data_IF_722956304316
#
_entry.id   IF_722956304316
#
_cell.length_a   1.000
_cell.length_b   1.000
_cell.length_c   1.000
_cell.angle_alpha   90.00
_cell.angle_beta   90.00
_cell.angle_gamma   90.00
#
_symmetry.space_group_name_H-M   'P 1'
#
loop_
_entity.id
_entity.type
_entity.pdbx_description
1 polymer ?
#
# COMPACT_ATOMS: atom_id res chain seq x y z
N UNK A 1 -10.22 -18.59 78.74
CA UNK A 1 -10.67 -17.41 78.13
C UNK A 1 -9.48 -15.78 77.53
N UNK A 2 -8.97 -15.87 78.82
CA UNK A 2 -7.95 -14.64 79.08
C UNK A 2 -6.79 -15.04 77.92
N UNK A 3 -6.31 -16.28 77.71
CA UNK A 3 -4.64 -16.20 76.75
C UNK A 3 -5.59 -15.99 75.52
N UNK A 4 -6.55 -16.02 74.76
CA UNK A 4 -6.33 -16.52 73.60
C UNK A 4 -6.79 -14.41 73.11
N UNK A 5 -7.37 -13.68 73.91
CA UNK A 5 -6.89 -12.25 73.73
C UNK A 5 -5.99 -12.12 73.34
N UNK A 6 -4.71 -11.85 74.11
CA UNK A 6 -3.12 -11.30 74.35
C UNK A 6 -2.64 -11.70 72.91
N UNK A 7 -3.07 -13.54 72.51
CA UNK A 7 -2.07 -13.72 71.32
C UNK A 7 -3.22 -12.89 70.37
N UNK A 8 -4.01 -12.83 69.95
CA UNK A 8 -5.13 -11.84 69.17
C UNK A 8 -4.01 -11.00 69.08
N UNK A 9 -4.11 -10.16 70.25
CA UNK A 9 -3.15 -8.62 70.27
C UNK A 9 -1.63 -8.47 69.85
N UNK A 10 -1.44 -9.58 69.97
CA UNK A 10 0.22 -9.58 69.82
C UNK A 10 0.56 -9.77 67.98
N UNK A 11 -0.62 -10.67 67.62
CA UNK A 11 -0.65 -10.70 65.79
C UNK A 11 -1.13 -9.94 65.18
N UNK A 12 -2.18 -8.75 65.79
CA UNK A 12 -2.68 -7.61 65.17
C UNK A 12 -0.91 -6.33 65.29
N UNK A 13 -0.40 -6.81 66.42
CA UNK A 13 0.62 -5.61 66.62
C UNK A 13 2.06 -5.88 65.64
N UNK A 14 1.96 -7.41 64.82
CA UNK A 14 2.97 -7.59 64.37
C UNK A 14 2.45 -7.23 62.90
N UNK A 15 1.21 -7.28 62.38
CA UNK A 15 1.08 -6.53 61.22
C UNK A 15 1.23 -4.83 60.70
N UNK A 16 1.50 -3.96 62.00
CA UNK A 16 1.50 -2.85 61.79
C UNK A 16 3.60 -2.60 61.15
N UNK A 17 4.21 -3.26 61.41
CA UNK A 17 5.43 -3.31 61.60
C UNK A 17 5.73 -4.08 59.55
N UNK A 18 5.17 -4.08 59.16
CA UNK A 18 5.54 -4.94 58.01
C UNK A 18 5.33 -3.80 56.63
N UNK A 19 5.10 -1.82 56.77
CA UNK A 19 4.93 -1.02 55.85
C UNK A 19 6.77 -0.41 56.20
N UNK A 20 7.25 -0.99 55.92
CA UNK A 20 8.83 -0.51 55.64
C UNK A 20 8.25 0.75 54.80
N UNK A 21 8.37 2.06 54.93
CA UNK A 21 8.40 2.95 53.42
C UNK A 21 9.92 3.39 53.31
N UNK A 22 10.05 1.95 51.95
CA UNK A 22 11.33 2.31 51.19
C UNK A 22 11.16 3.82 51.14
N UNK A 23 12.44 4.39 51.89
CA UNK A 23 13.13 5.87 51.71
C UNK A 23 13.88 5.79 50.08
N UNK A 24 13.49 6.08 49.33
CA UNK A 24 13.95 6.01 47.72
C UNK A 24 14.45 7.24 47.86
N UNK A 25 16.24 7.29 47.76
CA UNK A 25 17.06 8.47 47.69
C UNK A 25 17.51 8.02 46.59
N UNK A 26 16.92 9.60 45.24
CA UNK A 26 17.24 9.74 44.04
C UNK A 26 18.39 10.32 43.94
N UNK A 27 19.22 10.20 43.27
CA UNK A 27 20.82 11.02 42.42
C UNK A 27 20.87 11.26 41.13
N UNK A 28 21.29 12.38 41.15
CA UNK A 28 21.09 12.74 39.69
C UNK A 28 22.20 11.58 38.74
N UNK A 29 21.71 11.70 37.64
CA UNK A 29 22.27 10.53 36.45
C UNK A 29 23.61 10.66 36.06
N UNK A 30 24.61 9.93 36.24
CA UNK A 30 25.53 10.53 35.66
C UNK A 30 26.19 10.01 34.82
N UNK A 31 25.79 8.34 33.89
CA UNK A 31 25.96 7.61 33.02
C UNK A 31 25.13 8.23 31.77
N UNK A 32 25.71 7.38 30.75
CA UNK A 32 24.30 7.71 29.58
C UNK A 32 23.76 6.64 29.96
N UNK A 33 21.88 7.34 29.44
CA UNK A 33 21.10 6.52 29.43
C UNK A 33 21.09 6.01 28.29
N UNK A 34 20.30 4.42 28.32
CA UNK A 34 20.22 3.81 26.97
C UNK A 34 18.92 3.41 26.56
N UNK A 35 18.53 3.77 25.29
CA UNK A 35 17.27 4.18 24.74
C UNK A 35 16.81 2.66 23.68
N UNK A 36 15.99 2.88 24.02
CA UNK A 36 15.07 1.39 22.59
C UNK A 36 15.99 1.76 21.52
N UNK A 37 15.84 3.07 21.02
CA UNK A 37 15.46 3.58 19.46
C UNK A 37 16.08 5.42 19.99
N UNK A 38 17.22 5.29 19.02
CA UNK A 38 18.18 6.89 19.33
C UNK A 38 17.08 7.64 17.88
N UNK A 39 16.35 7.00 17.14
CA UNK A 39 15.52 7.73 16.05
C UNK A 39 14.23 7.10 16.22
N UNK A 40 13.46 8.06 16.24
CA UNK A 40 11.71 7.69 15.96
C UNK A 40 11.44 8.55 14.89
N UNK A 41 10.66 7.55 13.67
CA UNK A 41 10.53 7.98 12.54
C UNK A 41 9.01 7.97 12.74
N UNK A 42 8.42 8.69 12.87
CA UNK A 42 6.37 8.58 12.71
C UNK A 42 6.37 8.42 11.25
N UNK A 43 5.06 8.01 10.85
CA UNK A 43 4.02 8.09 9.77
C UNK A 43 3.91 9.48 8.92
N UNK A 44 3.82 8.98 7.63
CA UNK A 44 3.23 10.75 7.59
C UNK A 44 2.01 10.84 7.64
N UNK A 45 1.71 12.54 7.83
CA UNK A 45 0.94 13.02 8.80
C UNK A 45 -0.08 14.00 7.82
N UNK A 46 -1.17 14.47 8.35
CA UNK A 46 -1.62 15.78 7.30
C UNK A 46 -1.75 16.34 7.88
N UNK A 47 -1.94 17.80 7.71
CA UNK A 47 -1.78 18.71 8.48
C UNK A 47 -3.33 18.83 9.23
N UNK A 48 -3.10 19.32 10.32
CA UNK A 48 -4.29 19.48 10.80
C UNK A 48 -4.92 18.15 11.56
N UNK A 49 -3.91 17.01 11.25
CA UNK A 49 -4.55 15.97 11.98
C UNK A 49 -3.94 15.28 12.41
N UNK A 50 -3.54 14.78 13.83
CA UNK A 50 -2.46 14.14 14.71
C UNK A 50 -2.66 12.88 14.44
N UNK A 51 -0.77 13.08 14.10
CA UNK A 51 -0.38 11.03 14.37
C UNK A 51 -0.83 10.48 15.40
N UNK A 52 -1.18 9.00 14.68
CA UNK A 52 -0.76 7.53 16.23
C UNK A 52 0.30 7.97 17.33
N UNK A 53 0.14 7.44 18.34
CA UNK A 53 0.99 7.86 19.37
C UNK A 53 2.37 6.85 19.29
N UNK A 54 3.32 7.21 18.94
CA UNK A 54 4.84 6.80 19.25
C UNK A 54 5.08 6.17 20.51
N UNK A 55 6.46 5.93 20.98
CA UNK A 55 6.67 5.36 21.88
C UNK A 55 8.29 5.11 22.32
N UNK A 56 9.18 5.78 22.67
CA UNK A 56 11.04 5.21 23.06
C UNK A 56 10.71 4.97 24.30
N UNK A 57 11.49 3.90 24.87
CA UNK A 57 11.84 3.56 26.53
C UNK A 57 13.16 3.97 26.13
N UNK A 58 12.87 4.31 27.60
CA UNK A 58 14.65 4.69 28.44
C UNK A 58 14.93 4.03 29.52
N UNK A 59 15.91 3.62 29.62
CA UNK A 59 16.61 2.51 30.62
C UNK A 59 17.42 3.05 31.94
N UNK A 60 17.20 2.93 32.55
CA UNK A 60 18.09 2.63 33.57
C UNK A 60 19.40 1.93 34.03
N UNK A 61 20.08 1.85 33.55
CA UNK A 61 21.67 1.07 33.35
C UNK A 61 22.32 1.26 35.34
N UNK A 62 22.17 2.30 35.66
CA UNK A 62 22.72 2.56 36.96
C UNK A 62 22.47 1.65 37.89
N UNK A 63 22.95 0.78 38.92
CA UNK A 63 23.16 -0.06 39.85
C UNK A 63 22.25 1.03 40.95
N UNK A 64 21.23 2.37 40.88
CA UNK A 64 21.24 3.31 42.07
C UNK A 64 19.84 3.74 41.30
N UNK A 65 19.17 4.02 42.38
CA UNK A 65 17.68 5.24 41.66
C UNK A 65 18.48 6.92 40.98
N UNK A 66 18.01 7.26 39.94
CA UNK A 66 18.48 7.97 39.62
C UNK A 66 17.51 9.04 39.08
N UNK A 67 17.78 10.38 39.30
CA UNK A 67 16.77 11.77 38.64
C UNK A 67 17.50 12.16 37.24
N UNK A 68 16.71 12.16 36.44
CA UNK A 68 16.95 12.79 35.09
C UNK A 68 16.52 14.66 35.17
N UNK A 69 17.49 15.14 35.09
CA UNK A 69 17.61 16.71 35.66
C UNK A 69 16.30 16.98 34.70
N UNK A 70 16.56 16.91 33.29
CA UNK A 70 15.51 17.35 32.45
C UNK A 70 15.03 16.95 30.86
N UNK A 71 13.94 16.61 30.67
CA UNK A 71 13.08 16.10 29.42
C UNK A 71 12.53 17.38 28.97
N UNK A 72 13.22 17.56 27.42
CA UNK A 72 12.41 18.08 26.89
C UNK A 72 12.86 18.39 25.24
N UNK A 73 11.82 19.16 24.40
CA UNK A 73 11.78 19.15 23.09
C UNK A 73 12.67 20.36 22.61
N UNK A 74 13.61 19.63 21.88
CA UNK A 74 14.91 21.16 21.21
C UNK A 74 14.35 22.30 21.03
N UNK A 75 13.09 22.51 20.07
CA UNK A 75 12.48 23.51 19.41
C UNK A 75 11.48 24.05 20.62
N UNK A 76 11.52 23.26 21.88
CA UNK A 76 10.38 24.17 22.42
C UNK A 76 8.92 24.37 22.58
N UNK A 77 8.53 25.45 22.15
CA UNK A 77 7.23 25.88 21.82
C UNK A 77 7.32 25.54 20.25
N UNK A 78 8.04 25.92 19.72
CA UNK A 78 8.18 25.94 17.87
C UNK A 78 8.12 24.61 17.77
N UNK A 79 7.53 23.42 18.57
CA UNK A 79 7.86 22.18 18.02
C UNK A 79 6.68 21.41 17.43
N UNK A 80 6.50 21.04 16.32
CA UNK A 80 5.33 20.54 15.97
C UNK A 80 5.14 19.13 16.28
N UNK A 81 6.13 18.51 17.62
CA UNK A 81 6.05 17.39 18.31
C UNK A 81 5.38 17.63 19.73
N UNK A 82 4.94 16.67 20.37
CA UNK A 82 4.31 16.91 21.91
C UNK A 82 4.74 15.55 22.02
N UNK A 83 5.10 15.44 23.55
CA UNK A 83 5.46 14.22 24.26
C UNK A 83 4.85 14.47 25.76
N UNK A 84 4.64 13.07 26.04
CA UNK A 84 4.10 12.84 27.30
C UNK A 84 5.61 11.72 27.96
N UNK A 85 5.55 12.22 29.33
CA UNK A 85 7.24 11.78 29.93
C UNK A 85 6.09 11.26 31.39
N UNK A 86 5.90 9.92 31.54
CA UNK A 86 5.80 9.83 33.63
C UNK A 86 3.95 10.42 33.25
N UNK A 87 3.13 9.76 31.93
CA UNK A 87 1.70 10.35 32.34
C UNK A 87 1.72 11.81 31.86
N UNK A 88 2.26 12.36 31.68
CA UNK A 88 2.28 13.81 31.54
C UNK A 88 2.58 14.51 30.46
N UNK A 89 1.87 15.23 29.76
CA UNK A 89 1.87 15.80 28.64
C UNK A 89 2.31 17.36 28.61
N UNK A 90 3.55 17.95 27.67
CA UNK A 90 4.11 18.71 27.75
C UNK A 90 5.20 18.79 26.64
N UNK A 91 6.31 20.03 27.12
CA UNK A 91 7.81 19.86 25.89
C UNK A 91 8.82 20.04 27.11
N UNK A 92 8.87 20.24 28.28
CA UNK A 92 10.14 19.87 29.16
C UNK A 92 9.16 19.14 30.45
N UNK A 93 10.28 18.85 31.07
CA UNK A 93 9.71 17.83 32.08
C UNK A 93 11.36 18.02 33.04
N UNK A 94 11.11 18.01 34.34
CA UNK A 94 12.17 18.42 35.80
C UNK A 94 12.21 17.04 36.49
N UNK A 95 13.17 16.92 36.61
CA UNK A 95 13.34 15.98 38.16
C UNK A 95 12.64 14.52 38.00
N UNK A 96 12.75 14.01 37.04
CA UNK A 96 12.33 13.02 36.75
C UNK A 96 12.84 11.74 37.00
N UNK A 97 12.03 11.00 38.16
CA UNK A 97 12.78 9.77 38.50
C UNK A 97 12.75 8.92 37.99
N UNK A 98 13.90 8.00 37.95
CA UNK A 98 13.65 6.43 37.01
C UNK A 98 14.79 5.62 38.15
N UNK A 99 13.95 4.25 38.78
CA UNK A 99 14.25 3.70 39.63
C UNK A 99 15.24 2.43 39.02
N UNK A 100 16.24 1.79 39.90
CA UNK A 100 17.87 0.64 39.54
C UNK A 100 16.99 -0.01 38.87
N UNK A 101 17.55 -0.23 37.43
CA UNK A 101 17.02 -1.46 36.81
C UNK A 101 15.96 -1.10 36.16
N UNK A 102 15.14 -0.09 35.91
CA UNK A 102 13.43 0.36 35.42
C UNK A 102 13.93 0.72 34.54
N UNK A 103 12.41 1.52 33.78
CA UNK A 103 12.83 2.14 32.61
C UNK A 103 11.29 2.71 32.88
N UNK A 104 11.51 3.98 31.69
CA UNK A 104 10.40 5.13 31.74
C UNK A 104 10.38 4.88 29.85
N UNK A 105 8.69 4.83 29.84
CA UNK A 105 8.47 5.30 28.23
C UNK A 105 8.19 6.99 28.36
N UNK A 106 8.33 7.52 26.62
CA UNK A 106 8.23 8.81 26.41
C UNK A 106 7.19 8.49 25.28
N UNK A 107 5.86 8.81 25.44
CA UNK A 107 5.22 8.77 24.37
C UNK A 107 5.63 9.82 23.36
N UNK A 108 4.96 10.18 21.88
CA UNK A 108 5.90 11.11 21.04
C UNK A 108 4.31 10.48 19.93
N UNK A 109 3.80 12.23 19.76
CA UNK A 109 3.46 12.66 19.00
C UNK A 109 3.44 13.58 18.06
N UNK A 110 2.47 13.88 16.75
CA UNK A 110 2.81 15.19 15.65
C UNK A 110 2.09 15.78 15.24
N UNK A 111 1.78 17.13 15.73
CA UNK A 111 0.13 17.64 15.95
C UNK A 111 0.49 18.85 14.47
N UNK A 112 0.42 18.78 13.25
CA UNK A 112 1.06 20.21 12.83
C UNK A 112 -0.39 20.84 12.49
N UNK A 113 0.32 22.08 11.99
CA UNK A 113 -1.02 23.12 11.77
C UNK A 113 -0.50 23.03 10.56
N UNK A 114 -1.53 23.92 9.46
CA UNK A 114 -1.64 24.29 8.06
C UNK A 114 -0.46 25.01 8.01
N UNK A 115 -0.13 25.08 7.46
CA UNK A 115 1.53 26.49 6.87
C UNK A 115 1.25 26.59 4.97
N UNK A 116 0.57 26.02 4.05
CA UNK A 116 0.17 25.71 3.02
C UNK A 116 1.42 25.35 2.06
N UNK A 117 2.76 24.96 2.67
CA UNK A 117 3.22 23.77 2.07
C UNK A 117 3.30 22.66 1.32
N UNK A 118 3.08 22.25 0.60
CA UNK A 118 2.25 20.89 -0.30
C UNK A 118 3.33 19.54 1.14
N UNK A 119 4.74 19.76 1.29
CA UNK A 119 5.08 18.21 1.87
C UNK A 119 6.42 19.12 2.35
N UNK A 120 6.58 18.80 3.50
CA UNK A 120 8.11 18.89 3.98
C UNK A 120 8.26 18.00 5.43
N UNK A 121 9.67 18.06 5.68
CA UNK A 121 10.43 16.88 6.83
C UNK A 121 9.78 18.00 7.89
N UNK A 122 9.07 17.45 8.68
CA UNK A 122 9.26 17.79 10.24
C UNK A 122 10.35 17.08 11.19
N UNK A 123 11.05 17.77 11.91
CA UNK A 123 12.33 17.03 12.45
C UNK A 123 12.66 17.95 13.72
N UNK A 124 12.99 17.17 15.04
CA UNK A 124 13.13 17.36 16.18
C UNK A 124 14.20 16.76 17.18
N UNK A 125 14.40 17.11 18.29
CA UNK A 125 15.15 16.32 18.81
C UNK A 125 14.54 16.10 20.40
N UNK A 126 14.45 15.08 20.87
CA UNK A 126 14.05 15.27 22.52
C UNK A 126 15.12 15.23 23.33
N UNK A 127 16.04 16.05 24.13
CA UNK A 127 16.81 16.34 24.41
C UNK A 127 16.95 15.53 26.35
N UNK A 128 17.75 14.80 26.84
CA UNK A 128 17.70 14.48 28.34
C UNK A 128 18.61 15.06 28.53
N UNK A 129 19.08 15.71 29.73
CA UNK A 129 19.93 16.25 30.11
C UNK A 129 20.54 15.33 31.76
N UNK A 130 21.83 15.16 31.37
CA UNK A 130 22.75 14.89 32.30
C UNK A 130 24.08 15.47 32.90
N UNK A 131 24.53 14.87 34.16
CA UNK A 131 25.96 15.82 34.36
C UNK A 131 26.59 16.17 33.50
N UNK A 132 27.01 15.08 32.16
CA UNK A 132 28.03 15.05 31.83
C UNK A 132 28.14 15.26 30.33
N UNK A 133 26.93 14.95 30.11
CA UNK A 133 26.50 15.61 28.60
C UNK A 133 25.52 15.06 27.89
N UNK A 134 24.32 16.02 27.35
CA UNK A 134 22.93 15.73 26.92
C UNK A 134 23.10 14.58 25.71
N UNK A 135 21.54 14.02 26.01
CA UNK A 135 22.11 12.66 25.13
C UNK A 135 20.27 13.94 23.79
N UNK A 136 20.34 13.09 22.79
CA UNK A 136 19.22 13.48 22.41
C UNK A 136 18.67 11.96 21.29
N UNK A 137 17.02 12.33 21.04
CA UNK A 137 16.76 10.98 20.29
C UNK A 137 15.94 11.77 19.58
N UNK A 138 16.66 11.39 17.98
CA UNK A 138 15.90 12.16 17.09
C UNK A 138 14.12 12.06 16.64
N UNK A 139 13.53 12.79 16.03
CA UNK A 139 12.25 12.83 15.37
C UNK A 139 11.96 13.33 14.24
N UNK A 140 11.49 12.61 13.55
CA UNK A 140 10.91 12.80 11.93
C UNK A 140 9.69 12.34 11.62
N UNK A 141 9.19 13.07 10.96
CA UNK A 141 7.98 13.08 10.06
C UNK A 141 7.68 13.63 8.77
N UNK A 142 7.18 12.84 7.61
CA UNK A 142 6.58 13.58 6.55
C UNK A 142 5.16 14.18 7.04
N UNK A 143 5.36 15.76 6.71
CA UNK A 143 4.07 16.27 6.96
C UNK A 143 3.56 16.97 5.44
N UNK A 144 2.22 16.29 5.05
CA UNK A 144 1.41 16.49 3.66
C UNK A 144 0.54 17.49 3.88
N UNK A 145 -0.04 18.73 2.72
CA UNK A 145 -1.07 19.15 2.62
C UNK A 145 -2.27 18.48 2.23
N UNK A 146 -3.38 18.09 2.84
CA UNK A 146 -4.45 17.38 2.36
C UNK A 146 -5.67 17.82 1.69
N UNK A 147 -6.47 17.33 0.60
CA UNK A 147 -7.84 17.79 0.67
C UNK A 147 -8.71 16.48 1.27
N UNK A 148 -9.58 16.59 1.72
CA UNK A 148 -10.30 15.45 2.59
C UNK A 148 -11.82 15.02 1.93
N UNK A 149 -12.01 13.94 1.26
CA UNK A 149 -13.57 13.81 0.89
C UNK A 149 -14.04 12.82 1.73
N UNK A 150 -15.05 13.15 2.76
CA UNK A 150 -15.09 12.33 3.87
C UNK A 150 -16.92 11.69 3.81
N UNK A 151 -16.90 10.62 4.02
CA UNK A 151 -18.33 10.02 4.05
C UNK A 151 -18.78 10.29 5.46
N UNK A 152 -19.94 11.12 5.54
CA UNK A 152 -20.32 10.92 6.87
C UNK A 152 -21.86 9.84 6.94
N UNK A 153 -23.14 10.31 6.78
CA UNK A 153 -24.07 9.58 6.93
C UNK A 153 -24.51 8.83 5.39
N UNK A 154 -23.98 9.52 4.03
CA UNK A 154 -23.81 9.16 2.60
C UNK A 154 -22.75 9.40 1.77
N UNK A 155 -22.34 8.86 1.02
CA UNK A 155 -21.42 8.50 -0.24
C UNK A 155 -20.90 9.71 -0.23
N UNK A 156 -20.12 10.26 -0.28
CA UNK A 156 -19.42 11.81 -1.07
C UNK A 156 -19.36 11.78 -2.84
N UNK A 157 -20.27 12.97 -3.02
CA UNK A 157 -20.89 13.20 -4.70
C UNK A 157 -19.72 14.03 -5.00
N UNK A 158 -19.20 13.96 -6.19
CA UNK A 158 -18.85 14.61 -7.36
C UNK A 158 -19.75 15.10 -8.39
N UNK A 159 -20.49 15.72 -8.25
CA UNK A 159 -21.38 16.13 -9.13
C UNK A 159 -21.01 17.18 -10.42
N UNK A 160 -20.02 17.30 -10.59
CA UNK A 160 -19.61 18.24 -11.50
C UNK A 160 -18.17 17.83 -12.77
N UNK A 161 -18.42 18.31 -13.32
CA UNK A 161 -16.65 17.18 -13.87
C UNK A 161 -15.52 18.55 -12.91
N UNK A 162 -14.25 17.68 -12.44
CA UNK A 162 -13.42 18.16 -11.66
C UNK A 162 -12.39 17.92 -12.11
N UNK A 163 -11.24 18.63 -11.87
CA UNK A 163 -9.95 18.55 -12.19
C UNK A 163 -9.23 18.64 -10.79
N UNK A 164 -8.33 17.38 -10.96
CA UNK A 164 -7.68 17.44 -9.41
C UNK A 164 -6.18 17.21 -10.15
N UNK A 165 -5.56 18.63 -9.37
CA UNK A 165 -3.91 18.87 -9.39
C UNK A 165 -3.33 17.88 -8.14
N UNK A 166 -2.11 18.56 -8.60
CA UNK A 166 -0.83 17.25 -7.40
C UNK A 166 -0.79 18.90 -6.50
N UNK A 167 -1.50 19.61 -6.10
CA UNK A 167 -1.67 20.60 -5.12
C UNK A 167 -1.22 20.24 -3.75
N UNK A 168 -2.25 19.31 -3.39
CA UNK A 168 -2.59 18.56 -1.96
C UNK A 168 -2.81 16.98 -2.53
N UNK A 169 -2.57 16.36 -1.58
CA UNK A 169 -2.66 15.17 -1.64
C UNK A 169 -4.73 14.65 -1.23
N UNK A 170 -5.14 13.80 -1.92
CA UNK A 170 -6.80 13.72 -2.19
C UNK A 170 -6.95 12.58 -0.83
N UNK A 171 -7.80 12.83 -0.45
CA UNK A 171 -7.44 11.19 1.18
C UNK A 171 -9.45 11.31 1.29
N UNK A 172 -9.00 9.92 0.34
CA UNK A 172 -11.05 9.65 1.10
C UNK A 172 -11.10 8.22 1.59
N UNK A 173 -12.59 8.93 2.45
CA UNK A 173 -12.43 8.22 3.55
C UNK A 173 -14.26 7.82 3.51
N UNK A 174 -14.62 6.70 3.32
CA UNK A 174 -15.50 6.02 2.33
C UNK A 174 -15.68 6.08 1.34
N UNK A 175 -17.00 5.93 0.89
CA UNK A 175 -17.04 5.89 -0.52
C UNK A 175 -17.19 7.26 -1.32
N UNK A 176 -16.52 7.68 -2.04
CA UNK A 176 -16.44 8.55 -3.16
C UNK A 176 -16.87 8.56 -4.53
N UNK A 177 -18.07 9.23 -4.95
CA UNK A 177 -18.74 8.60 -6.28
C UNK A 177 -18.54 9.95 -7.17
N UNK A 178 -17.93 9.68 -8.51
CA UNK A 178 -18.20 10.50 -9.32
C UNK A 178 -19.55 10.44 -9.94
N UNK A 179 -19.90 10.96 -9.93
CA UNK A 179 -22.06 11.43 -10.84
C UNK A 179 -21.86 10.68 -11.62
N UNK A 180 -22.77 10.48 -12.36
CA UNK A 180 -23.31 9.58 -13.93
C UNK A 180 -23.13 11.03 -14.54
N UNK A 181 -22.57 10.64 -15.80
CA UNK A 181 -21.61 11.44 -16.73
C UNK A 181 -21.28 12.55 -16.90
N UNK A 182 -20.16 12.75 -15.81
CA UNK A 182 -19.43 13.56 -15.15
C UNK A 182 -17.95 13.10 -15.54
N UNK A 183 -17.22 14.15 -15.82
CA UNK A 183 -15.60 13.28 -15.70
C UNK A 183 -14.96 14.10 -14.69
N UNK A 184 -14.26 13.48 -14.36
CA UNK A 184 -12.63 13.45 -13.23
C UNK A 184 -11.51 13.41 -14.20
N UNK A 185 -11.09 14.50 -14.30
CA UNK A 185 -9.31 14.51 -14.75
C UNK A 185 -8.21 14.34 -13.77
N UNK A 186 -7.19 13.67 -13.40
CA UNK A 186 -6.66 13.49 -12.11
C UNK A 186 -5.03 13.82 -13.30
N UNK A 187 -4.71 15.12 -12.54
CA UNK A 187 -3.16 15.62 -12.92
C UNK A 187 -1.85 14.77 -12.52
N UNK A 188 -0.72 14.51 -13.49
CA UNK A 188 0.31 13.88 -13.66
C UNK A 188 1.08 14.32 -11.65
N UNK A 189 1.61 13.29 -11.24
CA UNK A 189 1.73 13.17 -9.87
C UNK A 189 1.10 13.26 -8.38
N UNK A 190 -0.33 13.68 -8.74
CA UNK A 190 -1.37 13.16 -7.63
C UNK A 190 -1.52 12.40 -6.75
N UNK A 191 -1.49 12.32 -5.49
CA UNK A 191 -1.51 10.88 -4.76
C UNK A 191 -2.31 11.20 -4.01
N UNK A 192 -3.37 10.21 -4.12
CA UNK A 192 -4.83 9.94 -3.33
C UNK A 192 -4.59 8.34 -2.70
N UNK A 193 -5.46 8.89 -1.25
CA UNK A 193 -5.13 8.03 -0.15
C UNK A 193 -6.77 7.37 0.43
N UNK A 194 -6.44 6.50 0.33
CA UNK A 194 -7.80 5.61 0.65
C UNK A 194 -8.07 5.03 2.35
N UNK A 195 -8.57 5.31 3.12
CA UNK A 195 -8.84 5.15 4.82
C UNK A 195 -9.33 3.38 4.41
N UNK A 196 -9.52 2.36 5.65
CA UNK A 196 -9.98 1.43 5.72
C UNK A 196 -10.53 1.23 5.15
N UNK A 197 -11.50 0.58 4.07
CA UNK A 197 -12.99 -0.16 3.49
C UNK A 197 -13.19 1.35 2.45
N UNK A 198 -12.61 2.16 2.33
CA UNK A 198 -12.70 3.32 1.27
C UNK A 198 -12.81 2.84 -0.28
N UNK A 199 -13.29 3.21 -1.12
CA UNK A 199 -13.76 3.42 -2.45
C UNK A 199 -14.26 4.11 -3.45
N UNK A 200 -13.17 4.73 -4.68
CA UNK A 200 -13.31 5.49 -5.35
C UNK A 200 -14.92 4.63 -6.62
N UNK A 201 -15.90 5.19 -7.03
CA UNK A 201 -16.89 4.72 -7.65
C UNK A 201 -17.21 5.94 -8.43
N UNK A 202 -16.72 5.03 -9.95
CA UNK A 202 -17.42 6.12 -11.05
C UNK A 202 -18.82 5.46 -11.61
N UNK A 203 -19.66 5.98 -11.86
CA UNK A 203 -20.56 5.69 -12.16
C UNK A 203 -21.01 5.61 -13.81
N UNK A 204 -22.26 5.26 -13.79
CA UNK A 204 -22.83 4.66 -15.33
C UNK A 204 -22.41 5.98 -15.91
N UNK A 205 -21.74 5.96 -17.20
CA UNK A 205 -21.41 7.06 -18.68
C UNK A 205 -20.52 8.05 -18.01
N UNK A 206 -20.14 8.04 -16.71
CA UNK A 206 -19.16 9.14 -16.37
C UNK A 206 -17.80 9.03 -17.39
N UNK A 207 -16.44 9.38 -16.70
CA UNK A 207 -15.75 9.36 -17.55
C UNK A 207 -14.09 9.75 -16.55
N UNK A 208 -13.59 8.70 -15.93
CA UNK A 208 -12.18 9.14 -15.10
C UNK A 208 -11.29 8.46 -16.29
N UNK A 209 -10.38 10.33 -16.33
CA UNK A 209 -9.00 10.39 -16.63
C UNK A 209 -7.70 10.52 -15.97
N UNK A 210 -6.38 9.36 -15.73
CA UNK A 210 -5.61 9.70 -15.16
C UNK A 210 -4.32 10.00 -16.02
N UNK A 211 -4.18 11.60 -15.75
CA UNK A 211 -2.90 11.51 -16.77
C UNK A 211 -1.89 11.71 -16.31
N UNK A 212 -1.01 10.56 -15.73
CA UNK A 212 0.64 10.50 -15.32
C UNK A 212 1.47 11.02 -15.94
N UNK A 213 2.62 10.72 -15.61
CA UNK A 213 3.79 11.04 -16.29
C UNK A 213 4.68 10.09 -16.17
N UNK A 214 6.17 10.22 -16.79
CA UNK A 214 7.63 9.59 -16.06
C UNK A 214 8.11 9.94 -15.19
N UNK A 215 8.41 9.24 -13.98
CA UNK A 215 8.44 9.94 -13.12
C UNK A 215 7.68 10.98 -11.68
N UNK A 216 6.43 11.06 -12.29
CA UNK A 216 5.32 11.97 -11.90
C UNK A 216 4.01 11.14 -11.84
N UNK A 217 4.06 9.68 -11.83
CA UNK A 217 2.91 9.01 -11.59
C UNK A 217 1.81 9.55 -11.05
N UNK A 218 0.58 8.94 -11.33
CA UNK A 218 -0.66 9.16 -9.98
C UNK A 218 -0.55 7.48 -9.24
N UNK A 219 -0.70 7.82 -7.91
CA UNK A 219 -0.73 7.16 -6.72
C UNK A 219 -2.02 6.88 -5.98
N UNK A 220 -2.48 5.72 -6.35
CA UNK A 220 -3.71 5.24 -5.12
C UNK A 220 -3.34 3.85 -4.60
N UNK A 221 -3.48 4.25 -3.35
CA UNK A 221 -2.88 3.11 -2.21
C UNK A 221 -3.81 3.84 -0.79
N UNK A 222 -4.03 2.36 -0.28
CA UNK A 222 -3.92 3.24 1.30
C UNK A 222 -3.27 4.10 1.99
N UNK A 223 -3.96 4.86 3.21
CA UNK A 223 -3.53 6.10 4.01
C UNK A 223 -1.88 5.82 5.31
N UNK A 224 -2.10 4.39 5.15
CA UNK A 224 -1.43 3.83 5.79
C UNK A 224 0.39 4.02 5.00
N UNK A 225 1.21 5.24 5.29
CA UNK A 225 2.30 5.60 4.63
C UNK A 225 3.50 4.61 4.76
N UNK A 226 3.59 3.91 6.00
CA UNK A 226 4.57 3.18 6.10
C UNK A 226 5.29 1.75 5.67
N UNK A 227 6.51 1.63 4.73
CA UNK A 227 6.63 1.32 3.74
C UNK A 227 6.04 -0.24 3.74
N UNK A 228 5.83 -0.92 4.98
CA UNK A 228 5.44 -2.08 4.81
C UNK A 228 3.86 -2.11 4.25
N UNK A 229 3.07 -0.80 4.24
CA UNK A 229 1.84 -1.38 4.01
C UNK A 229 1.38 -1.16 2.07
N UNK A 230 2.76 -0.49 1.60
CA UNK A 230 2.95 -1.21 0.17
C UNK A 230 3.07 -2.65 -0.37
N UNK A 231 3.10 -3.70 0.41
CA UNK A 231 3.30 -4.93 0.67
C UNK A 231 2.22 -5.49 0.54
N UNK A 232 1.35 -5.03 1.78
CA UNK A 232 0.25 -5.71 2.07
C UNK A 232 -1.26 -5.11 1.90
N UNK A 233 -2.24 -6.33 0.84
CA UNK A 233 -3.64 -6.00 0.43
C UNK A 233 -4.44 -5.29 1.40
N UNK A 234 -5.41 -5.35 1.06
CA UNK A 234 -6.73 -5.15 1.71
C UNK A 234 -6.87 -3.69 2.69
N UNK A 235 -6.25 -2.97 2.33
CA UNK A 235 -5.64 -1.20 2.91
C UNK A 235 -7.31 -0.46 2.34
N UNK A 236 -7.96 -0.80 1.41
CA UNK A 236 -8.60 0.00 0.57
C UNK A 236 -9.53 -1.20 -0.19
N UNK A 237 -10.89 -0.85 -0.79
CA UNK A 237 -11.56 -2.07 -1.68
C UNK A 237 -11.05 -1.34 -3.13
N UNK A 238 -10.85 -0.37 -3.31
CA UNK A 238 -10.56 -0.21 -4.76
C UNK A 238 -11.01 0.55 -5.93
N UNK A 239 -11.73 0.87 -6.60
CA UNK A 239 -11.98 1.78 -8.09
C UNK A 239 -13.15 0.79 -8.61
N UNK A 240 -14.45 1.20 -8.37
CA UNK A 240 -15.84 0.50 -9.11
C UNK A 240 -15.34 1.20 -10.53
N UNK A 241 -16.02 0.67 -11.57
CA UNK A 241 -15.95 1.29 -12.79
C UNK A 241 -17.35 0.68 -13.56
N UNK A 242 -18.67 1.82 -13.36
CA UNK A 242 -19.86 0.81 -13.90
C UNK A 242 -20.33 1.11 -15.42
N UNK A 243 -21.41 0.65 -15.93
CA UNK A 243 -21.80 0.46 -16.90
C UNK A 243 -21.54 1.82 -18.11
N UNK A 244 -21.26 1.34 -19.31
CA UNK A 244 -20.56 2.39 -20.18
C UNK A 244 -19.57 3.66 -19.61
N UNK A 245 -19.21 3.73 -18.45
CA UNK A 245 -18.17 4.57 -17.70
C UNK A 245 -16.85 3.93 -18.67
N UNK A 246 -15.79 5.26 -18.93
CA UNK A 246 -14.83 5.12 -19.80
C UNK A 246 -13.49 5.79 -18.75
N UNK A 247 -12.46 4.83 -19.04
CA UNK A 247 -11.76 5.40 -17.90
C UNK A 247 -10.15 5.12 -18.27
N UNK A 248 -9.72 6.00 -18.39
CA UNK A 248 -8.08 6.10 -19.43
C UNK A 248 -6.95 6.39 -18.52
N UNK A 249 -5.97 5.32 -18.77
CA UNK A 249 -4.96 5.35 -17.16
C UNK A 249 -3.84 5.29 -17.82
N UNK A 250 -2.96 6.09 -17.30
CA UNK A 250 -1.66 6.19 -18.27
C UNK A 250 -0.84 7.00 -17.23
N UNK A 251 0.52 6.49 -17.11
CA UNK A 251 1.51 6.01 -15.90
C UNK A 251 0.82 6.92 -14.07
N UNK A 252 0.42 5.42 -14.23
CA UNK A 252 -0.38 5.14 -12.51
C UNK A 252 0.15 3.93 -11.81
N UNK A 253 0.17 4.33 -10.80
CA UNK A 253 0.38 3.02 -9.65
C UNK A 253 -0.70 2.74 -9.09
N UNK A 254 -1.28 1.73 -8.71
CA UNK A 254 -2.51 1.33 -8.00
C UNK A 254 -2.42 -0.16 -7.27
N UNK A 255 -2.39 -0.31 -5.77
CA UNK A 255 -1.99 -1.05 -5.01
C UNK A 255 -2.85 -0.79 -3.80
N UNK A 256 -2.40 -2.22 -3.06
CA UNK A 256 -2.63 -2.43 -1.53
C UNK A 256 -4.10 -2.76 -1.22
N UNK A 257 -5.47 -2.83 -2.20
CA UNK A 257 -6.68 -3.24 -2.01
C UNK A 257 -6.90 -4.44 -2.00
N UNK A 258 -8.67 -4.77 -1.68
CA UNK A 258 -9.22 -5.66 -2.15
C UNK A 258 -9.00 -6.26 -3.89
N UNK A 259 -9.37 -5.38 -4.63
CA UNK A 259 -9.55 -5.48 -5.89
C UNK A 259 -10.00 -3.84 -6.87
N UNK A 260 -8.35 -4.08 -7.28
CA UNK A 260 -7.47 -3.00 -8.57
C UNK A 260 -8.46 -2.01 -8.73
N UNK A 261 -9.03 -2.59 -10.27
CA UNK A 261 -10.67 -1.80 -10.94
C UNK A 261 -11.40 -2.80 -10.83
N UNK A 262 -12.41 -2.85 -10.63
CA UNK A 262 -14.18 -3.65 -10.41
C UNK A 262 -14.39 -2.69 -11.89
N UNK A 263 -14.43 -4.31 -13.32
CA UNK A 263 -14.91 -3.09 -14.28
C UNK A 263 -16.18 -3.80 -14.64
N UNK A 264 -17.85 -2.91 -14.70
CA UNK A 264 -18.81 -3.91 -15.27
C UNK A 264 -19.12 -3.33 -16.10
N UNK A 265 -19.40 -3.95 -17.05
CA UNK A 265 -19.82 -3.19 -18.79
C UNK A 265 -19.10 -1.88 -19.24
N UNK A 266 -18.20 -2.03 -18.97
CA UNK A 266 -17.53 -0.47 -19.15
C UNK A 266 -16.14 -0.62 -19.90
N UNK A 267 -15.45 0.46 -20.27
CA UNK A 267 -14.16 0.23 -20.89
C UNK A 267 -13.00 0.69 -20.58
N UNK A 268 -11.82 0.61 -20.01
CA UNK A 268 -10.83 0.82 -19.68
C UNK A 268 -9.37 0.89 -20.87
N UNK A 269 -8.69 1.88 -21.00
CA UNK A 269 -7.64 1.91 -21.45
C UNK A 269 -6.28 2.35 -20.47
N UNK A 270 -5.43 1.39 -20.49
CA UNK A 270 -4.37 1.32 -19.22
C UNK A 270 -3.00 1.28 -20.01
N UNK A 271 -2.31 2.58 -20.16
CA UNK A 271 -0.75 2.45 -20.72
C UNK A 271 0.01 2.69 -19.28
N UNK A 272 1.36 2.31 -19.52
CA UNK A 272 2.61 2.64 -18.93
C UNK A 272 2.33 2.73 -17.38
N UNK A 273 1.33 1.56 -16.85
CA UNK A 273 1.15 1.75 -15.51
C UNK A 273 1.64 0.60 -14.82
N UNK A 274 1.11 0.20 -13.15
CA UNK A 274 1.51 -0.80 -12.44
C UNK A 274 0.55 -0.99 -11.55
N UNK A 275 -0.09 -2.09 -11.41
CA UNK A 275 -0.81 -2.63 -10.54
C UNK A 275 -0.38 -3.62 -9.91
N UNK A 276 -0.45 -3.54 -8.52
CA UNK A 276 0.04 -4.58 -7.93
C UNK A 276 -0.81 -5.09 -6.41
N UNK A 277 -0.46 -5.65 -5.72
CA UNK A 277 -0.92 -5.93 -4.30
C UNK A 277 -2.25 -5.89 -4.01
N UNK A 278 -3.03 -6.79 -4.44
CA UNK A 278 -4.57 -6.62 -4.12
C UNK A 278 -4.87 -8.07 -3.92
N UNK A 279 -6.05 -7.99 -3.04
CA UNK A 279 -6.15 -9.49 -2.06
C UNK A 279 -7.02 -10.58 -3.32
N UNK A 280 -8.14 -9.93 -3.78
CA UNK A 280 -8.65 -10.78 -4.98
C UNK A 280 -8.09 -10.44 -6.37
N UNK A 281 -8.09 -9.13 -7.11
CA UNK A 281 -7.94 -9.10 -8.68
C UNK A 281 -7.50 -7.76 -8.69
N UNK A 282 -6.26 -7.90 -9.35
CA UNK A 282 -5.66 -6.40 -9.77
C UNK A 282 -6.65 -5.71 -10.76
N UNK A 283 -7.12 -6.41 -11.74
CA UNK A 283 -8.45 -6.23 -12.49
C UNK A 283 -9.21 -6.94 -12.65
N UNK A 284 -10.77 -6.47 -13.00
CA UNK A 284 -11.68 -7.84 -12.72
C UNK A 284 -12.81 -7.07 -13.38
N UNK A 285 -12.53 -7.67 -14.43
CA UNK A 285 -13.56 -7.28 -15.92
C UNK A 285 -14.81 -7.98 -15.98
N UNK A 286 -15.94 -7.84 -16.06
CA UNK A 286 -17.37 -8.38 -16.45
C UNK A 286 -17.55 -7.82 -17.41
N UNK A 287 -17.90 -8.52 -18.76
CA UNK A 287 -18.53 -7.98 -19.85
C UNK A 287 -18.23 -6.47 -20.35
N UNK A 288 -16.92 -6.80 -20.34
CA UNK A 288 -15.84 -5.24 -20.47
C UNK A 288 -15.21 -5.12 -21.51
N UNK A 289 -14.42 -4.13 -21.78
CA UNK A 289 -13.47 -4.13 -22.68
C UNK A 289 -12.06 -3.36 -22.25
N UNK A 290 -11.13 -4.49 -22.23
CA UNK A 290 -9.90 -3.64 -21.65
C UNK A 290 -8.75 -3.70 -22.62
N UNK A 291 -8.07 -2.43 -23.02
CA UNK A 291 -6.72 -2.37 -23.79
C UNK A 291 -5.74 -1.79 -23.00
N UNK A 292 -4.82 -2.68 -23.01
CA UNK A 292 -3.34 -2.32 -21.90
C UNK A 292 -2.28 -2.71 -23.09
N UNK A 293 -1.40 -0.96 -22.93
CA UNK A 293 0.45 -1.68 -23.42
C UNK A 293 1.10 -1.07 -22.38
N UNK A 294 2.16 -1.69 -22.20
CA UNK A 294 3.25 -1.30 -21.30
C UNK A 294 2.56 -1.48 -19.61
N UNK A 295 1.54 -2.07 -19.46
CA UNK A 295 1.11 -2.82 -18.35
C UNK A 295 2.10 -4.14 -17.63
N UNK A 296 2.28 -3.29 -15.83
CA UNK A 296 3.12 -4.10 -14.89
C UNK A 296 2.30 -4.81 -13.67
N UNK A 297 2.04 -5.90 -14.01
CA UNK A 297 1.10 -6.19 -12.72
C UNK A 297 1.96 -7.43 -11.66
N UNK A 298 1.35 -7.75 -10.44
CA UNK A 298 1.99 -8.90 -9.71
C UNK A 298 1.28 -8.90 -8.52
N UNK A 299 1.69 -10.08 -7.81
CA UNK A 299 1.02 -9.82 -6.36
C UNK A 299 -0.48 -9.76 -5.88
N UNK A 300 -1.11 -10.77 -7.12
CA UNK A 300 -3.02 -10.68 -6.72
C UNK A 300 -3.25 -11.85 -6.19
N UNK A 301 -3.95 -12.34 -5.52
CA UNK A 301 -4.33 -13.40 -4.50
C UNK A 301 -5.42 -14.63 -5.43
N UNK A 302 -6.03 -13.87 -6.18
CA UNK A 302 -6.76 -14.89 -7.05
C UNK A 302 -6.47 -15.02 -9.10
N UNK A 303 -6.13 -13.58 -9.17
CA UNK A 303 -5.44 -13.38 -10.35
C UNK A 303 -4.53 -11.72 -10.92
N UNK A 304 -4.29 -11.28 -11.23
CA UNK A 304 -3.92 -10.35 -11.61
C UNK A 304 -4.65 -9.73 -12.23
N UNK A 305 -5.54 -10.56 -13.39
CA UNK A 305 -6.47 -10.27 -14.32
C UNK A 305 -7.59 -11.18 -14.50
N UNK A 306 -9.02 -11.28 -13.71
CA UNK A 306 -9.95 -11.75 -13.93
C UNK A 306 -10.55 -11.07 -15.18
N UNK A 307 -10.99 -11.96 -16.50
CA UNK A 307 -11.85 -11.45 -17.32
C UNK A 307 -12.93 -12.01 -17.66
N UNK A 308 -14.39 -11.72 -16.91
CA UNK A 308 -15.39 -12.07 -17.07
C UNK A 308 -16.39 -11.79 -18.28
N UNK A 309 -16.15 -12.35 -19.32
CA UNK A 309 -17.09 -12.11 -20.53
C UNK A 309 -16.22 -10.53 -21.07
N UNK A 310 -16.27 -10.22 -22.29
CA UNK A 310 -16.18 -9.16 -23.01
C UNK A 310 -14.33 -9.36 -23.60
N UNK A 311 -13.73 -8.19 -23.53
CA UNK A 311 -12.53 -8.09 -24.73
C UNK A 311 -11.21 -7.53 -23.61
N UNK A 312 -10.38 -8.78 -23.91
CA UNK A 312 -8.70 -8.23 -23.24
C UNK A 312 -7.81 -7.77 -24.31
N UNK A 313 -6.94 -7.02 -25.01
CA UNK A 313 -5.95 -6.89 -25.69
C UNK A 313 -5.00 -6.39 -24.74
N UNK A 314 -3.85 -7.25 -25.06
CA UNK A 314 -2.39 -6.12 -24.47
C UNK A 314 -1.28 -6.47 -25.07
N UNK A 315 -0.75 -5.77 -25.00
CA UNK A 315 0.57 -5.71 -25.66
C UNK A 315 2.01 -5.22 -24.47
N UNK A 316 2.72 -5.76 -25.39
CA UNK A 316 4.35 -5.18 -24.47
C UNK A 316 3.80 -5.51 -22.66
N UNK A 317 3.53 -6.26 -22.11
CA UNK A 317 3.19 -6.33 -20.64
C UNK A 317 3.90 -7.18 -20.26
N UNK A 318 4.24 -7.07 -18.62
CA UNK A 318 4.72 -8.12 -17.96
C UNK A 318 3.21 -7.98 -16.77
N UNK A 319 2.72 -9.56 -17.09
CA UNK A 319 1.76 -9.73 -16.44
C UNK A 319 2.52 -11.04 -15.32
N UNK A 320 3.37 -10.67 -13.76
CA UNK A 320 3.98 -11.82 -13.07
C UNK A 320 3.00 -11.78 -12.00
N UNK A 321 2.70 -12.72 -11.69
CA UNK A 321 1.91 -12.81 -10.09
C UNK A 321 2.68 -13.61 -9.45
N UNK A 322 3.54 -13.40 -8.73
CA UNK A 322 4.59 -13.95 -7.39
C UNK A 322 3.77 -13.60 -6.07
N UNK A 323 2.55 -13.83 -5.79
CA UNK A 323 1.62 -14.13 -4.73
C UNK A 323 2.22 -14.52 -3.22
N UNK A 324 2.65 -13.63 -2.42
CA UNK A 324 3.30 -13.56 -0.98
C UNK A 324 2.23 -13.41 -0.14
N UNK A 325 1.01 -13.47 -0.54
CA UNK A 325 -0.08 -13.28 0.42
C UNK A 325 -0.70 -14.08 1.48
N UNK A 326 -1.94 -15.13 1.71
CA UNK A 326 -2.53 -16.01 2.62
C UNK A 326 -2.38 -17.13 1.73
N UNK A 327 -2.13 -18.25 2.10
CA UNK A 327 -2.19 -19.85 1.42
C UNK A 327 -3.42 -19.92 1.11
N UNK A 328 -3.47 -20.81 -0.29
CA UNK A 328 -4.81 -21.45 -0.80
C UNK A 328 -5.55 -20.67 -1.81
N UNK A 329 -4.76 -19.29 -2.15
CA UNK A 329 -5.43 -18.35 -3.98
C UNK A 329 -4.74 -18.88 -5.07
N UNK A 330 -5.21 -19.50 -5.86
CA UNK A 330 -4.38 -19.80 -7.26
C UNK A 330 -3.78 -18.60 -7.85
N UNK A 331 -3.55 -17.90 -7.25
CA UNK A 331 -2.33 -16.49 -8.21
C UNK A 331 -2.50 -16.92 -9.48
N UNK A 332 -3.25 -16.60 -10.17
CA UNK A 332 -3.34 -16.77 -11.75
C UNK A 332 -2.90 -15.55 -11.90
N UNK A 333 -2.26 -15.31 -13.48
CA UNK A 333 -1.98 -14.23 -14.18
C UNK A 333 -2.96 -13.77 -14.53
N UNK A 334 -3.45 -14.66 -15.57
CA UNK A 334 -4.72 -14.37 -16.25
C UNK A 334 -5.99 -15.60 -15.79
N UNK A 335 -6.96 -15.19 -15.17
CA UNK A 335 -8.72 -15.97 -15.19
C UNK A 335 -9.33 -15.21 -16.32
N UNK A 336 -9.99 -16.64 -16.97
CA UNK A 336 -10.98 -16.01 -17.90
C UNK A 336 -12.21 -17.19 -17.72
N UNK A 337 -13.42 -16.14 -17.75
CA UNK A 337 -14.70 -17.18 -17.64
C UNK A 337 -15.83 -16.56 -18.29
N UNK A 338 -17.02 -17.18 -19.24
CA UNK A 338 -17.42 -17.13 -19.82
C UNK A 338 -18.76 -16.48 -18.61
N UNK A 339 -18.77 -16.78 -17.11
CA UNK A 339 -19.96 -16.63 -16.56
C UNK A 339 -19.23 -15.53 -15.40
N UNK A 340 -20.40 -14.94 -14.74
CA UNK A 340 -20.18 -14.26 -13.67
C UNK A 340 -21.52 -14.32 -12.55
N UNK A 341 -21.41 -13.50 -11.54
CA UNK A 341 -22.43 -12.92 -10.70
C UNK A 341 -22.47 -11.70 -10.73
N UNK A 342 -23.53 -10.71 -10.98
CA UNK A 342 -23.70 -9.76 -10.44
C UNK A 342 -24.39 -9.04 -9.38
N UNK A 343 -24.33 -8.22 -9.12
CA UNK A 343 -24.77 -7.22 -7.80
C UNK A 343 -26.25 -7.76 -7.08
N UNK A 344 -26.87 -8.31 -7.99
CA UNK A 344 -28.45 -8.96 -7.20
C UNK A 344 -28.26 -10.22 -7.42
N UNK A 345 -26.79 -11.10 -7.62
CA UNK A 345 -26.77 -12.75 -7.36
C UNK A 345 -27.10 -13.19 -8.15
N UNK A 346 -27.30 -12.47 -9.75
CA UNK A 346 -28.21 -13.42 -10.98
C UNK A 346 -26.79 -13.72 -11.37
N UNK A 347 -26.91 -14.60 -12.44
CA UNK A 347 -26.02 -15.49 -13.25
C UNK A 347 -26.14 -15.01 -14.78
N UNK A 348 -24.83 -14.05 -14.93
CA UNK A 348 -24.60 -13.36 -16.37
C UNK A 348 -23.71 -14.09 -17.12
N UNK A 349 -23.40 -14.32 -18.05
CA UNK A 349 -23.06 -15.13 -19.41
C UNK A 349 -22.36 -14.32 -20.63
N UNK A 350 -21.40 -14.18 -20.94
CA UNK A 350 -20.62 -13.43 -22.43
C UNK A 350 -19.40 -14.38 -22.85
N UNK A 351 -19.43 -14.14 -24.14
CA UNK A 351 -18.51 -14.28 -25.10
C UNK A 351 -17.19 -13.44 -24.48
N UNK A 352 -15.83 -14.28 -24.87
CA UNK A 352 -14.64 -13.84 -24.67
C UNK A 352 -13.82 -13.67 -25.43
N UNK A 353 -13.15 -12.55 -26.10
CA UNK A 353 -11.94 -12.43 -26.77
C UNK A 353 -10.75 -11.64 -26.00
N UNK A 354 -9.86 -12.78 -25.80
CA UNK A 354 -8.12 -11.92 -25.91
C UNK A 354 -7.75 -11.82 -27.11
N UNK A 355 -6.55 -11.02 -26.83
CA UNK A 355 -5.67 -10.82 -27.79
C UNK A 355 -3.98 -10.70 -26.67
N UNK A 356 -3.30 -11.39 -26.76
CA UNK A 356 -2.01 -10.97 -26.27
C UNK A 356 -0.90 -10.93 -27.23
N UNK A 357 -0.01 -9.89 -27.19
CA UNK A 357 1.04 -9.75 -27.81
C UNK A 357 2.17 -9.43 -27.00
N UNK A 358 3.53 -9.62 -27.00
CA UNK A 358 4.88 -8.95 -26.84
C UNK A 358 4.64 -9.57 -25.35
N UNK A 359 4.14 -9.99 -24.42
CA UNK A 359 3.88 -9.76 -23.29
C UNK A 359 4.01 -11.04 -22.45
N UNK A 360 5.02 -10.90 -21.35
CA UNK A 360 5.35 -12.13 -20.26
C UNK A 360 4.07 -12.20 -19.27
N UNK A 361 4.06 -13.66 -19.16
CA UNK A 361 2.82 -14.08 -18.62
C UNK A 361 2.85 -15.11 -17.41
N UNK A 362 3.74 -14.81 -16.34
CA UNK A 362 3.99 -15.90 -15.34
C UNK A 362 3.89 -15.74 -14.08
N UNK A 363 4.43 -16.67 -13.33
CA UNK A 363 4.17 -16.59 -11.73
C UNK A 363 4.58 -17.96 -11.24
N UNK A 364 4.51 -17.80 -10.18
CA UNK A 364 5.04 -18.86 -8.98
C UNK A 364 3.80 -20.00 -9.13
N UNK A 365 2.69 -19.69 -9.12
CA UNK A 365 1.09 -20.64 -9.72
C UNK A 365 1.70 -21.58 -10.66
N UNK A 366 1.06 -22.56 -10.62
CA UNK A 366 1.35 -24.01 -11.60
C UNK A 366 1.07 -23.57 -13.06
N UNK A 367 -0.07 -22.63 -13.87
CA UNK A 367 0.22 -21.85 -14.83
C UNK A 367 -0.62 -20.17 -14.99
N UNK A 368 -0.08 -19.46 -15.19
CA UNK A 368 -0.36 -18.36 -15.20
C UNK A 368 -1.80 -17.71 -16.26
N UNK A 369 -1.98 -18.93 -17.34
CA UNK A 369 -3.45 -18.47 -17.62
C UNK A 369 -4.51 -19.96 -17.37
N UNK A 370 -5.57 -19.33 -16.95
CA UNK A 370 -6.26 -20.16 -16.35
C UNK A 370 -7.84 -20.20 -17.14
N UNK A 371 -8.90 -20.63 -17.79
CA UNK A 371 -9.93 -20.86 -18.46
C UNK A 371 -11.13 -21.97 -17.93
N UNK A 372 -12.11 -21.20 -17.47
CA UNK A 372 -13.34 -21.72 -17.14
C UNK A 372 -14.35 -21.52 -18.42
N UNK A 373 -14.55 -22.48 -19.78
CA UNK A 373 -15.88 -22.16 -20.18
C UNK A 373 -16.34 -22.65 -20.04
N UNK A 374 -18.35 -22.40 -20.78
CA UNK A 374 -19.48 -22.90 -20.30
C UNK A 374 -20.05 -23.40 -21.83
N UNK A 375 -20.91 -24.14 -22.09
CA UNK A 375 -21.25 -24.15 -22.88
C UNK A 375 -21.97 -23.40 -23.38
N UNK A 376 -22.50 -23.17 -25.07
CA UNK A 376 -23.14 -22.02 -25.77
C UNK A 376 -22.63 -20.38 -25.91
N UNK A 377 -21.07 -20.49 -25.01
CA UNK A 377 -20.31 -19.62 -25.15
C UNK A 377 -18.99 -19.55 -25.85
N UNK A 378 -18.50 -18.85 -26.39
CA UNK A 378 -17.13 -19.09 -26.66
C UNK A 378 -15.42 -18.21 -26.04
N UNK A 379 -14.57 -18.76 -25.70
CA UNK A 379 -13.31 -17.83 -25.72
C UNK A 379 -12.92 -18.35 -27.09
N UNK A 380 -12.87 -16.78 -28.04
CA UNK A 380 -11.67 -16.54 -28.77
C UNK A 380 -10.74 -16.10 -28.04
N UNK A 381 -9.46 -16.94 -28.53
CA UNK A 381 -8.01 -16.15 -28.27
C UNK A 381 -6.92 -16.37 -29.07
N UNK A 382 -5.77 -15.17 -29.47
CA UNK A 382 -4.99 -15.20 -29.77
C UNK A 382 -3.58 -14.46 -29.30
N UNK A 383 -2.51 -15.62 -28.95
CA UNK A 383 -1.05 -15.40 -28.67
C UNK A 383 0.13 -15.11 -29.68
N UNK A 384 0.88 -13.70 -29.58
CA UNK A 384 1.71 -13.79 -30.44
C UNK A 384 3.07 -13.11 -29.75
N UNK A 385 4.74 -13.58 -29.92
CA UNK A 385 5.44 -13.22 -29.41
C UNK A 385 5.27 -13.02 -28.23
N UNK A 386 4.83 -14.05 -27.23
CA UNK A 386 4.53 -13.94 -25.77
C UNK A 386 5.33 -14.96 -25.24
N UNK A 387 5.89 -14.73 -23.75
CA UNK A 387 6.45 -15.99 -22.83
C UNK A 387 5.42 -16.13 -21.59
N UNK A 388 5.35 -17.56 -22.22
CA UNK A 388 3.63 -18.02 -21.12
C UNK A 388 4.37 -18.81 -19.87
N UNK A 389 3.59 -19.19 -18.73
CA UNK A 389 3.67 -20.42 -17.96
C UNK A 389 2.16 -20.72 -18.25
N UNK A 390 1.95 -22.13 -19.03
CA UNK A 390 0.65 -23.30 -19.12
C UNK A 390 0.75 -24.51 -18.48
N UNK A 391 -0.42 -24.67 -17.83
CA UNK A 391 -0.45 -25.90 -17.41
C UNK A 391 -0.13 -27.08 -18.33
N UNK A 392 0.51 -28.38 -18.35
CA UNK A 392 0.97 -29.13 -19.01
C UNK A 392 -0.10 -30.02 -19.98
N UNK A 393 -1.01 -29.78 -19.36
CA UNK A 393 -2.55 -30.28 -20.38
C UNK A 393 -2.80 -29.19 -20.98
N UNK A 394 -2.48 -28.14 -21.08
CA UNK A 394 -2.69 -27.42 -22.33
C UNK A 394 -1.71 -27.57 -23.70
N UNK A 395 -2.62 -27.30 -24.66
CA UNK A 395 -2.36 -27.70 -26.15
C UNK A 395 -1.70 -26.55 -26.62
N UNK A 396 0.10 -26.39 -25.97
CA UNK A 396 0.96 -25.51 -26.76
C UNK A 396 1.53 -25.51 -27.86
N UNK A 397 1.79 -26.56 -28.39
CA UNK A 397 2.42 -27.09 -29.34
C UNK A 397 1.72 -27.95 -30.83
N UNK A 398 1.48 -27.13 -31.81
CA UNK A 398 1.16 -26.64 -33.00
C UNK A 398 -0.02 -26.09 -32.98
N UNK A 399 -0.55 -25.54 -31.98
CA UNK A 399 -1.89 -24.19 -31.82
C UNK A 399 -1.39 -23.09 -32.72
N UNK A 400 -2.64 -23.21 -33.91
CA UNK A 400 -2.31 -22.26 -34.51
C UNK A 400 -2.70 -20.54 -34.32
N UNK A 401 -3.58 -20.58 -32.86
CA UNK A 401 -3.81 -19.56 -32.30
C UNK A 401 -2.68 -18.77 -31.03
N UNK A 402 -1.58 -19.66 -31.34
CA UNK A 402 -0.25 -19.27 -30.58
C UNK A 402 1.40 -19.27 -31.09
N UNK A 403 1.34 -18.12 -31.71
CA UNK A 403 2.52 -17.86 -32.65
C UNK A 403 3.73 -17.67 -31.84
N UNK A 404 4.95 -17.48 -32.53
CA UNK A 404 6.19 -16.82 -32.41
C UNK A 404 6.42 -17.04 -30.74
N UNK A 405 5.95 -17.65 -30.05
CA UNK A 405 6.02 -17.56 -28.41
C UNK A 405 6.87 -18.43 -27.70
N UNK A 406 7.20 -18.43 -26.26
CA UNK A 406 7.79 -19.42 -25.51
C UNK A 406 7.01 -19.97 -24.15
N UNK A 407 6.98 -21.38 -23.79
CA UNK A 407 6.39 -22.07 -23.33
C UNK A 407 7.34 -22.04 -21.97
N UNK A 408 6.39 -21.94 -20.87
CA UNK A 408 7.65 -22.46 -19.54
C UNK A 408 8.87 -22.65 -19.00
N UNK A 409 9.54 -21.60 -19.86
CA UNK A 409 10.85 -21.29 -19.65
C UNK A 409 10.63 -19.54 -18.80
N UNK A 410 11.95 -20.12 -17.64
CA UNK A 410 11.53 -18.49 -16.82
C UNK A 410 12.23 -17.40 -17.36
N UNK A 411 11.14 -16.07 -17.15
CA UNK A 411 11.85 -15.17 -17.93
C UNK A 411 13.10 -14.40 -17.17
N UNK A 412 13.62 -14.72 -16.18
CA UNK A 412 14.63 -14.00 -15.57
C UNK A 412 14.51 -12.65 -15.14
N UNK A 413 13.46 -12.68 -14.20
CA UNK A 413 13.29 -11.33 -13.20
C UNK A 413 14.46 -10.92 -12.50
N UNK A 414 14.94 -9.40 -12.83
CA UNK A 414 15.71 -9.36 -11.74
C UNK A 414 15.63 -8.81 -10.59
N UNK A 415 14.24 -9.27 -10.03
CA UNK A 415 13.55 -9.06 -8.64
C UNK A 415 12.04 -9.30 -8.50
N UNK A 416 11.75 -9.90 -8.85
CA UNK A 416 9.88 -10.68 -9.10
C UNK A 416 9.11 -10.33 -8.01
N UNK A 417 9.68 -10.64 -6.53
CA UNK A 417 9.20 -10.13 -5.22
C UNK A 417 8.69 -8.76 -5.55
N UNK A 418 7.24 -8.66 -4.58
CA UNK A 418 6.40 -6.93 -3.96
C UNK A 418 7.69 -6.50 -3.40
N UNK A 419 8.62 -7.07 -2.71
CA UNK A 419 9.84 -5.86 -1.52
C UNK A 419 10.40 -5.08 -2.18
N UNK A 420 10.73 -5.26 -3.71
CA UNK A 420 11.61 -4.65 -4.18
C UNK A 420 11.76 -4.84 -5.79
N UNK A 421 10.57 -4.69 -6.29
CA UNK A 421 9.75 -5.24 -7.51
C UNK A 421 10.37 -4.40 -8.98
N UNK A 422 10.86 -5.59 -9.64
CA UNK A 422 11.75 -5.35 -10.78
C UNK A 422 11.54 -6.27 -11.89
N UNK A 423 10.54 -6.23 -12.45
CA UNK A 423 10.40 -6.96 -13.94
C UNK A 423 11.45 -6.94 -14.50
N UNK A 424 12.06 -6.17 -15.03
CA UNK A 424 13.68 -6.03 -15.88
C UNK A 424 13.71 -7.61 -16.28
N UNK A 425 14.28 -7.40 -17.05
CA UNK A 425 15.04 -9.14 -17.47
C UNK A 425 16.48 -9.09 -17.33
N UNK A 426 16.86 -10.19 -17.42
CA UNK A 426 18.48 -10.20 -16.41
C UNK A 426 18.77 -11.01 -18.35
N UNK A 427 20.56 -10.55 -18.74
CA UNK A 427 21.02 -10.06 -19.57
C UNK A 427 20.79 -11.96 -20.19
N UNK A 428 20.79 -13.24 -19.73
CA UNK A 428 20.36 -14.33 -20.09
C UNK A 428 18.90 -14.49 -20.13
N UNK A 429 17.74 -13.84 -19.96
CA UNK A 429 16.56 -13.95 -20.49
C UNK A 429 16.10 -14.46 -21.73
N UNK A 430 15.34 -15.26 -21.97
CA UNK A 430 14.95 -16.23 -23.00
C UNK A 430 13.60 -15.13 -23.73
N UNK A 431 13.15 -14.24 -23.22
CA UNK A 431 12.04 -13.12 -23.63
C UNK A 431 13.08 -11.94 -24.22
N UNK A 432 13.84 -11.60 -24.04
CA UNK A 432 14.98 -10.72 -24.76
C UNK A 432 15.00 -10.76 -26.28
N UNK A 433 14.66 -9.53 -26.86
CA UNK A 433 14.80 -9.42 -28.60
C UNK A 433 13.73 -10.42 -29.39
N UNK A 434 12.86 -10.64 -28.28
CA UNK A 434 11.85 -11.56 -29.30
C UNK A 434 10.48 -11.40 -29.41
N UNK A 435 9.83 -9.99 -28.89
CA UNK A 435 8.65 -9.47 -29.23
C UNK A 435 8.86 -8.56 -30.77
N UNK A 436 7.73 -8.87 -31.37
CA UNK A 436 7.67 -7.76 -32.56
C UNK A 436 7.40 -5.96 -32.20
N UNK A 437 8.13 -5.06 -33.13
CA UNK A 437 8.21 -3.93 -32.52
C UNK A 437 6.80 -3.11 -33.23
N UNK A 438 5.86 -2.98 -31.94
CA UNK A 438 4.28 -2.72 -32.29
C UNK A 438 4.31 -1.14 -31.25
N UNK A 439 5.21 -1.06 -30.17
CA UNK A 439 5.22 -0.18 -29.49
C UNK A 439 6.60 1.18 -29.09
N UNK A 440 6.80 2.27 -29.84
CA UNK A 440 7.80 3.33 -29.68
C UNK A 440 8.57 3.11 -28.50
N UNK A 441 8.30 2.83 -27.33
CA UNK A 441 8.64 3.34 -26.15
C UNK A 441 8.26 2.17 -25.16
N UNK A 442 9.04 1.84 -24.15
CA UNK A 442 8.82 0.91 -22.77
C UNK A 442 8.42 1.78 -21.57
N UNK A 443 7.28 0.87 -20.17
CA UNK A 443 6.98 1.90 -19.34
C UNK A 443 7.83 2.94 -19.17
N UNK A 444 9.13 2.59 -19.06
CA UNK A 444 10.19 3.82 -18.91
C UNK A 444 10.65 4.89 -19.60
N UNK A 445 10.06 4.89 -20.80
CA UNK A 445 10.66 5.63 -22.00
C UNK A 445 11.55 5.44 -22.90
N UNK A 446 12.36 4.24 -22.46
CA UNK A 446 13.47 3.26 -23.24
C UNK A 446 12.86 3.25 -24.94
N UNK A 447 13.26 3.64 -25.69
CA UNK A 447 12.85 3.39 -26.89
C UNK A 447 13.03 2.19 -27.44
N UNK A 448 12.32 1.59 -27.76
CA UNK A 448 11.87 0.13 -28.70
C UNK A 448 12.47 -0.28 -29.82
N UNK A 449 13.79 -0.95 -29.66
CA UNK A 449 14.59 -1.54 -30.81
C UNK A 449 13.37 -2.08 -32.11
N UNK A 450 14.11 -2.51 -33.23
CA UNK A 450 13.65 -3.48 -34.35
C UNK A 450 13.25 -5.03 -34.01
N UNK A 451 14.26 -5.66 -32.42
CA UNK A 451 13.96 -6.47 -32.11
C UNK A 451 14.05 -6.46 -30.45
N UNK A 452 12.42 -5.34 -30.09
CA UNK A 452 12.20 -5.34 -29.06
C UNK A 452 11.96 -6.73 -27.94
N UNK A 453 12.51 -6.16 -26.57
CA UNK A 453 11.94 -7.29 -25.37
C UNK A 453 10.23 -7.76 -25.46
N UNK A 454 10.14 -9.11 -25.11
CA UNK A 454 8.64 -9.08 -24.47
C UNK A 454 8.63 -8.66 -23.30
N UNK A 455 7.52 -7.82 -22.83
CA UNK A 455 6.93 -7.33 -21.37
C UNK A 455 7.33 -6.06 -21.35
N UNK A 456 7.46 -5.45 -20.34
CA UNK A 456 6.79 -3.79 -20.29
C UNK A 456 8.11 -3.09 -20.39
N UNK A 457 9.32 -3.75 -20.10
CA UNK A 457 10.31 -3.28 -20.18
C UNK A 457 11.42 -3.35 -21.14
N UNK A 458 12.64 -2.35 -22.02
CA UNK A 458 13.67 -2.34 -22.48
C UNK A 458 15.22 -3.26 -21.95
#
# INVERSE_FOLDING_TARGET
>A
MKINFLFLSIWCLLIFTACKRDDFSFKETSDNLRFSKDTIVLDTVYHQVRSETYAVKIYNTENKNITIPKIYLEKGKNSLFKINVDGKSGIDFENIPLRKNDSLYIFIEIAPKANGIKEFLAEDNIILQNKSKNQKINLRSVVQDAEFFIQKDSPKIINKNTYWQNDKVKVISGELILAEGKTLDIQEGTKIYFTKNSALKISKNARLNINGSINKEVIFRGDRNDARYDTIPLNWKGIDIEENAITNINYAKIFGGDIGLNIYKATANIQNSIIHTFQQYGILAKNSNIHSENLVMNNCGQANIGLFGGILDINHSSIANYWQGSFGLPAYGILISNQWKNSNGNTENANVKLRIKNTILYGNGATSLHTNAISGFTIDYKIANSLLKLSPNFNFNNNPLITNSINNENPNFIFPYISKLNLRLKEKSPARGKALASSSKDIKGIPRGATPNMGAYE
#
